data_IF_379410498175
#
_entry.id   IF_379410498175
#
_cell.length_a   1.000
_cell.length_b   1.000
_cell.length_c   1.000
_cell.angle_alpha   90.00
_cell.angle_beta   90.00
_cell.angle_gamma   90.00
#
_symmetry.space_group_name_H-M   'P 1'
#
loop_
_entity.id
_entity.type
_entity.pdbx_description
1 polymer ?
#
# COMPACT_ATOMS: atom_id res chain seq x y z
N UNK A 1 3.60 -14.00 -4.61
CA UNK A 1 3.37 -13.82 -3.16
C UNK A 1 3.83 -14.07 -2.36
N UNK A 2 4.43 -13.99 -1.35
CA UNK A 2 5.72 -13.94 -0.09
C UNK A 2 4.56 -14.28 1.04
N UNK A 3 4.75 -15.15 1.96
CA UNK A 3 4.17 -15.26 3.42
C UNK A 3 4.89 -15.17 4.40
N UNK A 4 4.40 -14.34 5.61
CA UNK A 4 4.81 -14.16 6.84
C UNK A 4 3.95 -14.65 7.90
N UNK A 5 4.20 -15.58 8.84
CA UNK A 5 3.98 -16.26 9.50
C UNK A 5 3.93 -15.10 10.97
N UNK A 6 3.34 -15.73 11.88
CA UNK A 6 3.58 -15.03 12.98
C UNK A 6 4.50 -16.06 14.04
N UNK A 7 5.34 -14.59 15.16
CA UNK A 7 6.45 -15.35 15.77
C UNK A 7 6.07 -14.81 17.29
N UNK A 8 5.73 -15.54 18.28
CA UNK A 8 5.70 -15.47 19.19
C UNK A 8 6.80 -14.27 20.43
N UNK A 9 6.71 -13.68 21.23
CA UNK A 9 7.88 -13.06 21.41
C UNK A 9 8.49 -13.43 22.10
N UNK A 10 8.46 -14.84 22.78
CA UNK A 10 9.85 -15.85 23.22
C UNK A 10 10.21 -16.55 21.80
N UNK A 11 9.28 -16.60 21.38
CA UNK A 11 10.23 -17.31 19.91
C UNK A 11 11.55 -16.29 19.29
N UNK A 12 10.61 -14.72 18.89
CA UNK A 12 11.42 -13.72 18.69
C UNK A 12 12.55 -13.25 19.89
N UNK A 13 12.48 -13.63 20.76
CA UNK A 13 13.53 -13.37 21.58
C UNK A 13 14.90 -14.37 21.47
N UNK A 14 14.76 -15.63 20.83
CA UNK A 14 15.61 -16.33 20.19
C UNK A 14 16.40 -15.77 19.07
N UNK A 15 15.95 -15.29 18.13
CA UNK A 15 16.13 -15.22 16.51
C UNK A 15 17.61 -14.61 16.86
N UNK A 16 18.59 -15.15 15.73
CA UNK A 16 19.17 -14.55 15.14
C UNK A 16 18.67 -13.35 14.59
N UNK A 17 20.19 -12.53 13.92
CA UNK A 17 20.09 -11.45 13.11
C UNK A 17 19.22 -11.95 11.70
N UNK A 18 19.84 -12.75 11.14
CA UNK A 18 18.94 -13.30 9.95
C UNK A 18 17.58 -13.93 10.06
N UNK A 19 17.17 -14.24 11.12
CA UNK A 19 16.20 -14.71 11.12
C UNK A 19 15.09 -14.04 11.48
N UNK A 20 15.18 -12.75 12.18
CA UNK A 20 15.02 -11.56 12.32
C UNK A 20 14.62 -10.77 10.94
N UNK A 21 15.03 -10.65 9.85
CA UNK A 21 15.48 -10.06 8.80
C UNK A 21 14.22 -11.04 7.72
N UNK A 22 14.27 -12.86 7.85
CA UNK A 22 13.56 -13.38 7.28
C UNK A 22 12.27 -13.56 7.46
N UNK A 23 11.94 -12.82 8.78
CA UNK A 23 10.62 -12.79 9.09
C UNK A 23 9.82 -11.89 9.30
N UNK A 24 10.53 -10.83 9.58
CA UNK A 24 10.13 -9.45 9.50
C UNK A 24 10.22 -7.94 8.14
N UNK A 25 11.32 -8.52 7.19
CA UNK A 25 12.19 -7.26 6.36
C UNK A 25 11.16 -8.05 4.77
N UNK A 26 10.98 -7.19 4.60
CA UNK A 26 10.75 -7.12 3.01
C UNK A 26 11.72 -6.45 1.91
N UNK A 27 12.60 -7.15 1.91
CA UNK A 27 13.85 -6.88 1.05
C UNK A 27 13.62 -5.73 -0.30
N UNK A 28 12.35 -6.33 -1.20
CA UNK A 28 12.11 -6.20 -2.63
C UNK A 28 10.83 -5.34 -2.26
N UNK A 29 10.41 -4.44 -2.35
CA UNK A 29 9.17 -3.89 -2.48
C UNK A 29 8.38 -3.53 -3.70
N UNK A 30 9.49 -3.30 -4.99
CA UNK A 30 9.72 -2.15 -6.11
C UNK A 30 10.18 -3.35 -6.92
N UNK A 31 9.90 -3.95 -7.99
CA UNK A 31 10.73 -4.34 -8.93
C UNK A 31 10.32 -4.18 -10.61
N UNK A 32 11.06 -3.82 -11.19
CA UNK A 32 10.29 -2.95 -12.80
C UNK A 32 9.53 -3.88 -13.61
N UNK A 33 8.39 -3.48 -14.02
CA UNK A 33 7.24 -3.94 -14.59
C UNK A 33 6.53 -5.16 -13.67
N UNK A 34 6.82 -5.27 -12.37
CA UNK A 34 5.82 -6.18 -11.54
C UNK A 34 5.03 -5.38 -10.43
N UNK A 35 3.87 -6.40 -9.67
CA UNK A 35 3.76 -6.31 -8.65
C UNK A 35 4.03 -6.94 -7.86
N UNK A 36 4.94 -6.54 -6.82
CA UNK A 36 5.37 -7.33 -5.17
C UNK A 36 4.22 -7.33 -4.47
N UNK A 37 4.18 -8.91 -3.93
CA UNK A 37 2.74 -8.54 -2.88
C UNK A 37 3.75 -9.44 -1.77
N UNK A 38 3.46 -9.33 -0.45
CA UNK A 38 3.82 -9.76 1.02
C UNK A 38 2.40 -10.23 1.77
N UNK A 39 2.12 -11.69 2.08
CA UNK A 39 0.79 -11.68 2.75
C UNK A 39 1.02 -11.72 4.19
N UNK A 40 1.10 -10.86 5.23
CA UNK A 40 0.99 -11.10 6.42
C UNK A 40 0.02 -11.87 7.21
N UNK A 41 0.60 -12.67 8.00
CA UNK A 41 -0.81 -13.42 8.57
C UNK A 41 -1.51 -12.79 10.27
N UNK A 42 -0.52 -11.44 10.37
CA UNK A 42 -0.95 -10.29 10.98
C UNK A 42 -2.13 -9.61 10.82
N UNK A 43 -3.42 -9.74 11.43
CA UNK A 43 -4.46 -9.18 11.05
C UNK A 43 -5.04 -9.44 9.24
N UNK A 44 -4.24 -10.40 8.54
CA UNK A 44 -4.13 -11.01 7.21
C UNK A 44 -3.92 -9.48 6.03
N UNK A 45 -3.07 -8.78 6.59
CA UNK A 45 -2.10 -7.84 6.04
C UNK A 45 -1.76 -8.16 4.87
N UNK A 46 -1.92 -7.38 3.52
CA UNK A 46 -1.20 -7.68 2.34
C UNK A 46 -0.32 -6.43 2.16
N UNK A 47 0.84 -6.05 2.11
CA UNK A 47 1.96 -5.16 1.92
C UNK A 47 2.54 -5.31 0.59
N UNK A 48 2.76 -4.35 -0.09
CA UNK A 48 3.27 -4.32 -1.77
C UNK A 48 3.46 -3.44 -2.20
N UNK A 49 4.57 -3.46 -3.61
CA UNK A 49 4.26 -2.66 -4.45
C UNK A 49 4.56 -2.77 -5.70
N UNK A 50 3.95 -1.77 -6.55
CA UNK A 50 3.52 -2.06 -8.25
C UNK A 50 4.75 -0.74 -8.35
N UNK A 51 5.49 -1.16 -9.95
CA UNK A 51 6.50 -0.17 -10.20
C UNK A 51 6.24 -0.55 -11.94
N UNK A 52 5.13 0.10 -12.62
CA UNK A 52 4.99 -0.30 -13.80
C UNK A 52 5.83 0.48 -14.15
N UNK A 53 6.50 0.32 -15.87
CA UNK A 53 7.42 1.28 -16.08
C UNK A 53 7.46 1.43 -18.13
N UNK A 54 7.74 0.04 -18.27
CA UNK A 54 7.03 0.08 -19.68
C UNK A 54 5.46 -0.66 -20.33
N UNK A 55 5.46 -1.33 -19.26
CA UNK A 55 3.71 -1.72 -19.22
C UNK A 55 2.59 -1.35 -18.14
N UNK A 56 1.87 -1.69 -18.64
CA UNK A 56 0.05 -1.46 -17.70
C UNK A 56 0.41 -2.75 -16.57
N UNK A 57 0.42 -2.65 -15.23
CA UNK A 57 0.54 -3.88 -14.35
C UNK A 57 -0.83 -3.87 -13.92
N UNK A 58 -1.42 -4.73 -14.30
CA UNK A 58 -3.11 -5.48 -13.73
C UNK A 58 -3.11 -6.10 -12.60
N UNK A 59 -3.44 -5.92 -11.73
CA UNK A 59 -3.51 -6.44 -10.10
C UNK A 59 -4.44 -8.04 -10.35
N UNK A 60 -3.60 -8.69 -10.21
CA UNK A 60 -4.11 -10.45 -9.98
C UNK A 60 -4.54 -10.34 -8.93
N UNK A 61 -5.72 -11.89 -8.96
CA UNK A 61 -6.21 -12.42 -7.87
C UNK A 61 -5.03 -13.96 -7.21
N UNK A 62 -4.73 -13.81 -6.66
CA UNK A 62 -3.88 -15.23 -5.85
C UNK A 62 -4.84 -15.97 -5.23
N UNK A 63 -4.78 -17.23 -5.79
CA UNK A 63 -5.89 -17.89 -5.16
C UNK A 63 -5.88 -18.67 -3.36
N UNK A 64 -4.75 -17.64 -2.65
CA UNK A 64 -4.86 -17.81 -1.30
C UNK A 64 -5.83 -17.40 -0.88
N UNK A 65 -6.05 -16.21 -1.68
CA UNK A 65 -7.30 -15.19 -1.13
C UNK A 65 -8.99 -15.56 -1.26
N UNK A 66 -8.83 -16.82 -1.73
CA UNK A 66 -10.08 -17.53 -2.09
C UNK A 66 -11.67 -16.40 -2.04
N UNK A 67 -11.32 -15.92 -3.40
CA UNK A 67 -12.08 -14.95 -3.84
C UNK A 67 -12.11 -15.16 -5.21
N UNK A 68 -12.93 -14.31 -5.66
CA UNK A 68 -13.31 -14.49 -7.48
C UNK A 68 -12.21 -13.38 -7.76
N UNK A 69 -12.22 -12.15 -6.82
CA UNK A 69 -11.17 -10.99 -7.32
C UNK A 69 -10.79 -10.61 -5.95
N UNK A 70 -9.55 -9.52 -6.13
CA UNK A 70 -8.27 -9.04 -5.20
C UNK A 70 -9.22 -8.70 -4.12
N UNK A 71 -10.13 -7.63 -4.42
CA UNK A 71 -10.91 -6.61 -3.45
C UNK A 71 -12.46 -6.85 -2.90
N UNK A 72 -12.52 -8.56 -3.35
CA UNK A 72 -14.09 -8.67 -3.17
C UNK A 72 -14.56 -8.84 -1.55
N UNK A 73 -13.70 -8.84 -0.99
CA UNK A 73 -14.10 -8.78 0.77
C UNK A 73 -12.20 -7.84 1.40
N UNK A 74 -12.06 -7.09 0.75
CA UNK A 74 -10.52 -6.24 0.80
C UNK A 74 -11.17 -4.89 0.68
N UNK A 75 -10.16 -4.27 1.35
CA UNK A 75 -10.14 -2.68 0.77
C UNK A 75 -8.52 -2.29 0.52
N UNK A 76 -8.29 -1.38 -0.04
CA UNK A 76 -6.18 -1.03 -0.49
C UNK A 76 -6.57 0.58 -0.27
N UNK A 77 -4.99 0.63 0.18
CA UNK A 77 -4.62 1.86 0.23
C UNK A 77 -3.50 1.68 -0.77
N UNK A 78 -3.38 3.17 -1.53
CA UNK A 78 -1.48 3.67 -2.60
C UNK A 78 -1.53 4.58 -2.30
N UNK A 79 -0.12 4.94 -2.10
CA UNK A 79 0.55 6.01 -1.68
C UNK A 79 1.36 5.71 -2.92
N UNK A 80 1.58 6.60 -3.59
CA UNK A 80 2.84 6.89 -5.01
C UNK A 80 3.86 7.65 -4.54
N UNK A 81 5.28 6.97 -4.32
CA UNK A 81 6.59 7.64 -3.65
C UNK A 81 6.99 7.75 -5.29
N UNK A 82 6.79 7.44 -6.16
CA UNK A 82 7.94 7.74 -7.44
C UNK A 82 7.24 8.90 -8.28
N UNK A 83 7.61 8.63 -9.22
CA UNK A 83 7.36 9.15 -10.82
C UNK A 83 5.75 9.66 -10.88
N UNK A 84 5.04 10.55 -11.77
CA UNK A 84 3.64 10.61 -12.09
C UNK A 84 3.14 9.09 -12.66
N UNK A 85 1.76 9.03 -12.16
CA UNK A 85 1.22 7.17 -12.81
C UNK A 85 -0.18 7.52 -12.82
N UNK A 86 -1.15 6.78 -13.10
CA UNK A 86 -2.42 6.17 -12.83
C UNK A 86 -2.61 5.13 -12.21
N UNK A 87 -4.00 4.67 -11.81
CA UNK A 87 -4.70 3.91 -10.96
C UNK A 87 -5.80 3.88 -12.09
N UNK A 88 -5.88 2.36 -12.20
CA UNK A 88 -7.16 2.21 -12.69
C UNK A 88 -8.43 1.61 -11.70
N UNK A 89 -9.64 1.92 -11.79
CA UNK A 89 -10.14 1.15 -10.99
C UNK A 89 -11.77 0.88 -11.48
N UNK A 90 -12.27 -0.32 -12.17
CA UNK A 90 -12.94 -0.47 -12.56
C UNK A 90 -13.61 0.51 -13.93
N UNK A 91 -12.21 1.22 -14.46
CA UNK A 91 -12.37 1.86 -15.84
C UNK A 91 -12.23 2.95 -15.46
N UNK A 92 -12.26 3.49 -13.79
CA UNK A 92 -11.98 4.91 -13.89
C UNK A 92 -10.73 5.49 -13.41
N UNK A 93 -10.25 6.52 -13.99
CA UNK A 93 -8.63 6.49 -13.87
C UNK A 93 -8.55 7.60 -12.97
N UNK A 94 -7.70 7.37 -12.04
CA UNK A 94 -6.91 8.50 -11.09
C UNK A 94 -5.69 8.57 -11.30
N UNK A 95 -5.39 9.83 -12.17
CA UNK A 95 -4.24 9.89 -12.22
C UNK A 95 -3.56 10.63 -10.89
N UNK A 96 -2.34 10.18 -10.46
CA UNK A 96 -1.69 10.50 -9.08
C UNK A 96 -0.61 10.24 -9.11
N UNK A 97 0.45 12.42 -8.33
CA UNK A 97 1.42 12.53 -8.36
C UNK A 97 2.14 12.01 -7.05
N UNK A 98 3.47 12.13 -7.10
CA UNK A 98 4.06 12.29 -6.00
C UNK A 98 3.21 12.86 -4.38
N UNK A 99 3.20 11.68 -3.44
CA UNK A 99 2.92 11.44 -2.38
C UNK A 99 1.75 12.15 -2.14
N UNK A 100 0.71 11.37 -3.41
CA UNK A 100 -0.88 11.39 -3.12
C UNK A 100 -1.03 10.10 -2.88
N UNK A 101 -2.83 9.76 -2.70
CA UNK A 101 -3.09 8.19 -2.30
C UNK A 101 -4.29 8.11 -2.88
N UNK A 102 -4.53 7.20 -3.14
CA UNK A 102 -5.75 6.44 -3.88
C UNK A 102 -6.16 5.12 -2.86
N UNK A 103 -7.37 5.30 -2.35
CA UNK A 103 -8.51 4.48 -1.73
C UNK A 103 -9.66 3.80 -2.52
N UNK A 104 -9.59 2.52 -2.54
CA UNK A 104 -10.20 1.58 -3.18
C UNK A 104 -10.62 0.61 -1.80
N UNK A 105 -12.15 1.41 -2.29
CA UNK A 105 -12.80 0.55 -1.96
C UNK A 105 -13.24 -1.18 -1.88
N UNK A 106 -13.80 -2.29 -0.80
CA UNK A 106 -14.39 -3.14 -1.05
C UNK A 106 -15.24 -3.61 -2.29
N UNK A 107 -15.17 -4.37 -3.11
CA UNK A 107 -16.27 -4.69 -4.02
C UNK A 107 -15.02 -4.28 -5.69
N UNK A 108 -14.02 -3.14 -5.68
CA UNK A 108 -13.40 -2.72 -6.77
C UNK A 108 -13.18 -4.52 -7.90
N UNK A 109 -13.30 -4.67 -9.27
CA UNK A 109 -12.56 -5.74 -9.45
C UNK A 109 -11.40 -5.86 -10.26
N UNK A 110 -11.61 -4.41 -11.11
CA UNK A 110 -10.41 -4.64 -12.20
C UNK A 110 -9.19 -3.22 -11.59
N UNK A 111 -8.24 -3.63 -11.01
CA UNK A 111 -7.28 -2.70 -10.70
C UNK A 111 -6.17 -2.94 -11.45
N UNK A 112 -5.52 -1.76 -12.43
CA UNK A 112 -4.34 -1.69 -13.03
C UNK A 112 -3.42 -0.52 -12.50
N UNK A 113 -2.44 -0.51 -12.99
CA UNK A 113 -1.36 0.43 -12.35
C UNK A 113 -0.81 1.19 -13.59
N UNK A 114 -0.13 2.05 -13.94
CA UNK A 114 0.94 2.65 -14.72
C UNK A 114 1.14 4.03 -14.62
N UNK A 115 2.73 3.92 -15.74
CA UNK A 115 3.45 5.62 -15.04
C UNK A 115 3.40 5.85 -16.36
N UNK A 116 3.38 7.62 -16.03
CA UNK A 116 3.52 8.40 -17.39
C UNK A 116 4.64 8.51 -18.25
N UNK A 117 5.70 8.28 -17.63
CA UNK A 117 7.01 8.11 -18.04
C UNK A 117 7.95 7.09 -17.50
N UNK A 118 8.41 6.62 -18.56
CA UNK A 118 9.26 4.94 -18.23
C UNK A 118 10.58 5.30 -17.24
N UNK A 119 11.01 6.79 -18.02
CA UNK A 119 12.45 7.37 -17.11
C UNK A 119 12.10 7.60 -15.61
N UNK A 120 11.27 8.20 -15.35
CA UNK A 120 10.87 8.20 -14.16
C UNK A 120 9.40 7.57 -13.15
N UNK A 121 9.42 6.08 -13.26
CA UNK A 121 8.35 5.42 -13.11
C UNK A 121 7.54 5.56 -12.10
N UNK A 122 6.01 5.61 -11.39
CA UNK A 122 5.61 5.61 -10.30
C UNK A 122 6.01 4.89 -9.42
N UNK A 123 5.87 4.77 -8.57
CA UNK A 123 6.20 3.64 -7.21
C UNK A 123 4.90 3.45 -6.13
N UNK A 124 4.07 2.66 -6.62
CA UNK A 124 2.84 2.55 -5.83
C UNK A 124 2.94 1.45 -4.39
N UNK A 125 3.08 2.68 -3.08
CA UNK A 125 3.34 1.78 -2.66
C UNK A 125 1.67 0.60 -1.50
N UNK A 126 1.55 0.05 -1.64
CA UNK A 126 0.32 -0.46 -1.40
C UNK A 126 -0.34 -1.31 -0.09
N UNK A 127 -1.23 -1.02 0.88
CA UNK A 127 -1.78 -2.17 1.83
C UNK A 127 -3.18 -2.22 1.45
N UNK A 128 -3.13 -3.10 2.06
CA UNK A 128 -4.95 -4.13 2.02
C UNK A 128 -4.72 -5.25 3.18
N UNK A 129 -6.28 -4.72 3.29
CA UNK A 129 -6.91 -5.92 4.65
C UNK A 129 -7.96 -6.19 4.23
N UNK A 130 -8.57 -7.23 5.04
CA UNK A 130 -10.03 -7.28 5.36
C UNK A 130 -10.97 -6.33 5.17
N UNK A 131 -12.33 -6.20 4.29
CA UNK A 131 -13.27 -5.22 4.58
C UNK A 131 -14.59 -5.54 4.57
N UNK A 132 -15.50 -5.07 5.60
CA UNK A 132 -16.75 -5.66 5.39
C UNK A 132 -17.95 -4.91 4.80
N UNK A 133 -17.24 -3.71 4.85
CA UNK A 133 -18.44 -2.61 4.16
C UNK A 133 -17.51 -1.80 3.44
N UNK A 134 -18.62 -1.28 2.42
CA UNK A 134 -17.71 -0.70 0.92
C UNK A 134 -17.72 1.00 1.22
N UNK A 135 -16.79 1.53 1.36
CA UNK A 135 -16.33 2.30 1.25
C UNK A 135 -15.84 3.47 -0.37
N UNK A 136 -16.36 4.62 -1.04
CA UNK A 136 -16.10 5.15 -2.13
C UNK A 136 -14.77 5.11 -2.77
N UNK A 137 -14.39 4.55 -3.97
CA UNK A 137 -13.05 4.53 -4.60
C UNK A 137 -12.91 6.61 -4.43
N UNK A 138 -11.77 6.87 -3.64
CA UNK A 138 -11.24 8.23 -3.77
C UNK A 138 -9.78 8.52 -4.26
N UNK A 139 -9.55 9.41 -4.40
CA UNK A 139 -8.30 10.19 -4.46
C UNK A 139 -8.39 11.34 -3.29
N UNK A 140 -6.75 11.21 -2.87
CA UNK A 140 -5.93 12.35 -1.90
C UNK A 140 -4.79 12.91 -2.55
N UNK A 141 -5.05 14.16 -3.02
CA UNK A 141 -3.92 14.58 -3.51
C UNK A 141 -2.90 15.17 -2.00
N UNK A 142 -1.41 15.38 -2.29
CA UNK A 142 -0.86 15.80 -1.52
C UNK A 142 -1.09 16.88 -0.81
N UNK A 143 -1.31 17.71 -1.65
CA UNK A 143 -1.76 19.34 -0.79
C UNK A 143 -3.32 19.17 -0.20
N UNK A 144 -3.90 18.68 0.01
CA UNK A 144 -4.88 18.39 0.79
C UNK A 144 -5.06 17.31 1.89
N UNK A 145 -3.64 17.10 2.01
CA UNK A 145 -3.69 16.15 2.90
C UNK A 145 -3.19 17.17 4.00
N UNK A 146 -3.65 15.92 5.27
CA UNK A 146 -3.52 16.90 6.69
C UNK A 146 -2.57 16.61 7.27
N UNK A 147 -1.79 17.54 7.24
CA UNK A 147 -0.20 17.54 8.08
C UNK A 147 -0.04 17.71 9.41
N UNK A 148 1.11 17.33 10.35
CA UNK A 148 1.08 17.62 11.11
C UNK A 148 2.59 18.11 11.49
N UNK A 149 3.41 19.03 12.17
CA UNK A 149 5.07 19.14 12.75
C UNK A 149 4.97 19.04 13.56
N UNK A 150 5.91 18.31 14.37
CA UNK A 150 6.29 17.83 15.47
C UNK A 150 7.51 17.54 15.57
N UNK A 151 8.34 17.20 16.80
CA UNK A 151 9.70 17.11 17.51
C UNK A 151 10.27 18.62 17.50
N UNK A 152 11.51 17.71 17.24
CA UNK A 152 12.72 19.21 17.73
C UNK A 152 13.57 18.49 16.76
N UNK A 153 14.59 19.13 16.41
CA UNK A 153 15.87 19.13 16.13
C UNK A 153 16.97 18.18 16.78
N UNK A 154 16.62 19.04 18.52
CA UNK A 154 17.75 18.54 19.51
C UNK A 154 17.56 17.12 19.74
N UNK A 155 16.19 16.65 19.62
CA UNK A 155 15.58 15.33 19.95
C UNK A 155 15.95 14.08 18.88
N UNK A 156 16.47 15.12 17.52
CA UNK A 156 16.56 13.98 16.21
C UNK A 156 15.41 13.47 15.85
N UNK A 157 14.11 14.36 15.82
CA UNK A 157 12.75 13.53 15.77
C UNK A 157 11.88 14.44 15.33
N UNK A 158 12.42 16.24 14.77
CA UNK A 158 11.57 17.10 13.78
C UNK A 158 11.33 16.18 12.01
N UNK A 159 10.07 16.28 12.33
CA UNK A 159 8.92 15.46 11.16
C UNK A 159 7.86 16.05 11.02
N UNK A 160 7.73 15.63 9.70
CA UNK A 160 5.78 16.13 9.32
C UNK A 160 5.46 15.08 9.01
N UNK A 161 4.42 15.16 9.96
CA UNK A 161 3.79 13.45 9.54
C UNK A 161 2.22 14.02 8.03
N UNK A 162 1.81 13.42 7.59
CA UNK A 162 1.27 13.40 6.51
C UNK A 162 0.45 12.34 7.03
N UNK A 163 -1.05 12.48 7.43
CA UNK A 163 -2.47 11.49 7.35
C UNK A 163 -3.05 11.76 6.05
N UNK A 164 -3.65 10.39 5.55
CA UNK A 164 -4.60 9.96 4.04
C UNK A 164 -5.16 9.21 4.68
N UNK A 165 -5.35 7.90 5.49
CA UNK A 165 -6.25 7.46 5.68
C UNK A 165 -6.69 7.08 7.48
N UNK A 166 -7.72 7.90 7.50
CA UNK A 166 -7.61 8.07 8.92
C UNK A 166 -9.16 8.77 9.35
N UNK A 167 -9.69 8.84 10.36
CA UNK A 167 -11.06 9.35 10.71
C UNK A 167 -11.26 10.41 9.91
N UNK A 168 -10.45 11.50 9.80
CA UNK A 168 -10.87 12.85 9.01
C UNK A 168 -10.57 12.97 8.19
N UNK A 169 -9.67 12.19 7.37
CA UNK A 169 -9.35 11.85 5.59
C UNK A 169 -9.97 10.65 5.18
N UNK A 170 -9.76 10.28 4.66
CA UNK A 170 -10.05 8.90 3.61
C UNK A 170 -10.83 8.20 4.98
N UNK A 171 -12.31 7.87 4.59
CA UNK A 171 -13.03 6.40 5.35
C UNK A 171 -12.13 5.32 5.09
N UNK A 172 -11.95 4.49 6.20
CA UNK A 172 -12.02 2.96 5.63
C UNK A 172 -12.14 2.08 6.70
N UNK A 173 -12.65 0.56 6.69
CA UNK A 173 -12.92 -0.51 7.69
C UNK A 173 -12.35 -0.44 8.65
N UNK A 174 -10.72 -0.66 8.27
CA UNK A 174 -9.84 -1.07 9.71
C UNK A 174 -8.32 0.08 8.86
N UNK A 175 -7.97 0.02 7.97
CA UNK A 175 -7.13 0.37 7.13
C UNK A 175 -6.61 2.07 8.02
N UNK A 176 -5.96 1.79 7.97
CA UNK A 176 -5.13 3.33 8.58
C UNK A 176 -3.57 3.63 7.78
N UNK A 177 -3.19 4.69 7.14
CA UNK A 177 -2.19 5.02 6.07
C UNK A 177 -1.58 6.60 6.35
N UNK A 178 -0.42 6.58 6.83
CA UNK A 178 -0.09 7.66 7.01
C UNK A 178 1.60 7.70 6.23
N UNK A 179 2.14 8.65 6.20
CA UNK A 179 3.60 8.82 5.33
C UNK A 179 4.05 10.14 6.40
N UNK A 180 5.59 9.83 6.93
CA UNK A 180 6.64 10.63 8.35
C UNK A 180 7.61 11.20 7.38
#
# INVERSE_FOLDING_TARGET
MQFRFESSRNEVSTFTTQQIRDNFLIENIFSEDQIELTYSIYDRMIIGGAMPKNKILTLGNPDKLKANFFLERREMGIINVGGEGKVTADGVEFEIGKLSAVYLGKGTENVSFSSKSANDPALFYILSCPAHATYPNVKLEKDNVITVNMGALETSNHRTIYKYIHQEGIQSCQLVMGLT
#
